data_IF_976985757436
#
_entry.id   IF_976985757436
#
_cell.length_a   1.000
_cell.length_b   1.000
_cell.length_c   1.000
_cell.angle_alpha   90.00
_cell.angle_beta   90.00
_cell.angle_gamma   90.00
#
_symmetry.space_group_name_H-M   'P 1'
#
loop_
_entity.id
_entity.type
_entity.pdbx_description
1 polymer ?
#
# COMPACT_ATOMS: atom_id res chain seq x y z
N UNK A 1 -7.67 0.08 14.21
CA UNK A 1 -5.72 -0.18 13.77
C UNK A 1 -5.61 0.83 12.16
N UNK A 2 -4.32 1.85 13.08
CA UNK A 2 -3.68 2.98 12.35
C UNK A 2 -2.53 1.80 11.03
N UNK A 3 -2.36 1.37 9.55
CA UNK A 3 -1.45 1.17 8.81
C UNK A 3 -1.00 2.21 7.72
N UNK A 4 0.21 2.04 7.26
CA UNK A 4 0.26 2.37 5.84
C UNK A 4 0.27 1.36 5.27
N UNK A 5 -0.34 1.53 4.02
CA UNK A 5 -0.34 0.71 2.83
C UNK A 5 0.64 0.97 1.81
N UNK A 6 1.33 -0.35 1.58
CA UNK A 6 1.59 -0.44 0.04
C UNK A 6 1.13 -0.66 -1.18
N UNK A 7 1.48 -0.20 -2.06
CA UNK A 7 0.64 -0.13 -3.49
C UNK A 7 0.56 -1.50 -3.69
N UNK A 8 1.02 -2.51 -3.24
CA UNK A 8 1.17 -4.20 -4.01
C UNK A 8 0.15 -4.81 -3.13
N UNK A 9 -0.42 -3.64 -1.84
CA UNK A 9 -1.60 -4.57 -1.27
C UNK A 9 -2.90 -4.12 -2.06
N UNK A 10 -2.77 -2.83 -2.73
CA UNK A 10 -3.47 -2.21 -3.45
C UNK A 10 -4.01 -3.05 -4.43
N UNK A 11 -2.92 -3.54 -5.50
CA UNK A 11 -2.62 -4.30 -6.70
C UNK A 11 -2.88 -5.36 -6.24
N UNK A 12 -2.64 -6.01 -5.33
CA UNK A 12 -3.72 -7.51 -4.80
C UNK A 12 -4.93 -7.54 -4.74
N UNK A 13 -5.60 -6.58 -3.77
CA UNK A 13 -6.76 -6.33 -3.72
C UNK A 13 -7.78 -6.08 -5.02
N UNK A 14 -7.49 -5.26 -6.11
CA UNK A 14 -7.63 -5.12 -7.11
C UNK A 14 -7.83 -6.65 -8.10
N UNK A 15 -6.80 -7.29 -8.16
CA UNK A 15 -6.58 -8.23 -9.00
C UNK A 15 -7.32 -9.75 -8.76
N UNK A 16 -6.76 -9.90 -7.86
CA UNK A 16 -7.23 -11.50 -7.58
C UNK A 16 -7.56 -11.95 -5.84
N UNK A 17 -7.36 -11.55 -4.74
CA UNK A 17 -7.09 -11.49 -3.25
C UNK A 17 -8.80 -10.75 -2.88
N UNK A 18 -9.95 -11.62 -3.02
CA UNK A 18 -10.86 -11.38 -2.13
C UNK A 18 -10.60 -11.11 -0.69
N UNK A 19 -9.53 -11.51 -0.05
CA UNK A 19 -9.99 -11.20 1.47
C UNK A 19 -9.03 -10.27 1.61
N UNK A 20 -7.68 -9.65 0.69
CA UNK A 20 -7.54 -8.37 0.52
C UNK A 20 -8.28 -7.31 0.21
N UNK A 21 -9.11 -7.46 -0.67
CA UNK A 21 -10.31 -6.53 -0.53
C UNK A 21 -11.00 -6.39 0.34
N UNK A 22 -11.50 -7.35 1.04
CA UNK A 22 -12.33 -7.16 2.30
C UNK A 22 -11.40 -6.60 3.53
N UNK A 23 -10.00 -6.88 3.75
CA UNK A 23 -9.19 -5.89 4.19
C UNK A 23 -9.23 -4.62 4.43
N UNK A 24 -8.98 -4.18 3.16
CA UNK A 24 -9.11 -3.20 2.32
C UNK A 24 -10.58 -2.29 3.45
N UNK A 25 -11.42 -2.89 2.82
CA UNK A 25 -12.71 -2.12 2.78
C UNK A 25 -13.25 -2.15 4.53
N UNK A 26 -12.20 -2.97 5.25
CA UNK A 26 -12.38 -3.13 6.88
C UNK A 26 -12.50 -2.07 7.97
N UNK A 27 -13.87 -1.76 8.08
CA UNK A 27 -13.94 -0.54 9.01
C UNK A 27 -12.96 -0.30 10.37
N UNK A 28 -12.17 -1.43 10.59
CA UNK A 28 -11.33 -1.18 11.88
C UNK A 28 -9.91 -0.87 11.26
N UNK A 29 -9.87 -0.63 10.22
CA UNK A 29 -8.46 -0.17 9.61
C UNK A 29 -8.63 1.27 9.49
N UNK A 30 -7.52 1.77 9.91
CA UNK A 30 -7.59 3.26 9.34
C UNK A 30 -6.33 3.28 8.62
N UNK A 31 -6.20 3.50 7.05
CA UNK A 31 -5.54 3.12 6.01
C UNK A 31 -4.93 4.79 5.72
N UNK A 32 -3.61 4.77 5.39
CA UNK A 32 -2.52 5.95 5.03
C UNK A 32 -1.85 4.81 3.71
N UNK A 33 -1.21 6.33 3.07
CA UNK A 33 -0.37 6.06 2.00
C UNK A 33 -0.01 7.20 1.45
N UNK A 34 1.25 7.45 1.06
CA UNK A 34 1.81 8.78 0.60
C UNK A 34 0.58 8.70 -1.25
N UNK A 35 1.09 9.97 -1.47
CA UNK A 35 0.35 10.17 -2.83
C UNK A 35 1.21 9.39 -3.94
N UNK A 36 2.41 8.94 -3.73
CA UNK A 36 3.05 8.60 -4.92
C UNK A 36 1.97 6.99 -5.37
N UNK A 37 1.07 6.62 -4.17
CA UNK A 37 0.61 5.16 -4.59
C UNK A 37 -0.12 5.20 -5.39
N UNK A 38 -0.72 6.05 -5.72
CA UNK A 38 -1.92 6.19 -7.24
C UNK A 38 -1.05 5.93 -8.34
N UNK A 39 -0.57 6.46 -8.38
CA UNK A 39 0.75 6.77 -9.28
C UNK A 39 1.35 5.21 -9.86
N UNK A 40 1.94 4.55 -8.49
CA UNK A 40 2.68 3.65 -8.86
C UNK A 40 1.61 2.04 -9.08
N UNK A 41 0.59 2.75 -8.34
CA UNK A 41 -0.47 1.22 -8.44
C UNK A 41 -1.14 1.30 -10.12
N UNK A 42 -1.71 2.72 -10.38
CA UNK A 42 -2.20 2.81 -11.71
C UNK A 42 -0.91 2.65 -12.93
N UNK A 43 0.41 2.68 -12.73
CA UNK A 43 1.22 2.59 -13.83
C UNK A 43 2.02 0.76 -13.84
N UNK A 44 1.41 0.04 -12.41
CA UNK A 44 1.34 -1.09 -12.61
C UNK A 44 0.29 -2.08 -13.08
N UNK A 45 -0.88 -1.73 -12.57
CA UNK A 45 -2.41 -1.99 -13.04
C UNK A 45 -2.65 -1.60 -15.00
N UNK A 46 -2.11 -0.98 -15.34
CA UNK A 46 -2.46 -0.22 -16.91
C UNK A 46 -0.71 -0.81 -17.73
N UNK A 47 -0.01 -1.36 -17.51
CA UNK A 47 1.19 -2.50 -17.94
C UNK A 47 0.44 -3.08 -18.78
N UNK A 48 0.72 -3.53 -20.16
CA UNK A 48 0.60 -3.88 -21.12
C UNK A 48 0.52 -5.83 -20.45
N UNK A 49 1.64 -5.97 -19.54
CA UNK A 49 1.86 -7.28 -18.86
C UNK A 49 0.49 -7.51 -18.13
N UNK A 50 -0.05 -6.80 -17.18
CA UNK A 50 -1.36 -6.98 -16.71
C UNK A 50 -3.03 -6.63 -17.25
N UNK A 51 -2.50 -6.24 -18.02
CA UNK A 51 -3.60 -5.84 -18.99
C UNK A 51 -4.49 -7.03 -20.25
N UNK A 52 -3.85 -8.26 -19.82
CA UNK A 52 -4.25 -9.82 -20.17
C UNK A 52 -4.77 -10.30 -19.36
N UNK A 53 -4.78 -9.91 -17.98
CA UNK A 53 -5.35 -10.62 -16.97
C UNK A 53 -6.02 -9.98 -16.64
N UNK A 54 -6.42 -8.79 -16.29
CA UNK A 54 -7.62 -8.07 -16.02
C UNK A 54 -8.47 -8.01 -17.36
N UNK A 55 -8.69 -9.06 -18.05
CA UNK A 55 -9.66 -8.85 -18.89
C UNK A 55 -10.14 -7.86 -20.08
N UNK A 56 -8.98 -6.98 -20.13
CA UNK A 56 -9.17 -5.91 -21.24
C UNK A 56 -9.95 -4.38 -20.99
N UNK A 57 -9.25 -4.18 -19.54
CA UNK A 57 -10.18 -3.22 -18.66
C UNK A 57 -9.57 -2.13 -19.44
N UNK A 58 -10.25 -0.95 -19.75
CA UNK A 58 -9.76 0.18 -20.02
C UNK A 58 -8.78 0.88 -19.30
N UNK A 59 -7.51 1.97 -19.19
CA UNK A 59 -7.08 2.52 -18.41
C UNK A 59 -8.18 3.67 -17.74
N UNK A 60 -9.43 4.29 -18.07
CA UNK A 60 -10.13 4.81 -17.48
C UNK A 60 -11.04 3.94 -16.32
N UNK A 61 -11.27 2.47 -16.60
CA UNK A 61 -12.29 1.79 -15.93
C UNK A 61 -11.03 1.52 -14.88
N UNK A 62 -9.46 0.89 -14.88
CA UNK A 62 -8.65 0.84 -13.50
C UNK A 62 -8.71 2.10 -13.30
N UNK A 63 -8.63 3.26 -13.42
CA UNK A 63 -8.65 4.36 -12.58
C UNK A 63 -9.74 4.53 -11.47
N UNK A 64 -11.09 4.39 -12.38
CA UNK A 64 -12.48 4.47 -11.62
C UNK A 64 -12.23 3.10 -10.47
N UNK A 65 -11.81 2.20 -10.84
CA UNK A 65 -11.59 1.29 -9.24
C UNK A 65 -10.82 1.78 -8.00
N UNK A 66 -9.41 2.07 -8.61
CA UNK A 66 -8.47 2.55 -7.80
C UNK A 66 -9.45 3.47 -7.04
N UNK A 67 -10.15 4.57 -7.80
CA UNK A 67 -10.43 5.67 -6.75
C UNK A 67 -10.95 5.09 -5.49
N UNK A 68 -11.91 4.07 -6.09
CA UNK A 68 -12.93 3.57 -5.00
C UNK A 68 -12.10 2.81 -4.07
N UNK A 69 -11.45 2.27 -4.52
CA UNK A 69 -10.49 1.41 -3.28
C UNK A 69 -9.56 2.79 -2.41
N UNK A 70 -9.32 3.59 -2.72
CA UNK A 70 -8.24 4.50 -2.21
C UNK A 70 -9.27 5.30 -1.41
N UNK A 71 -10.50 5.75 -1.92
CA UNK A 71 -11.33 6.40 -1.30
C UNK A 71 -11.89 5.91 0.28
N UNK A 72 -10.82 4.52 0.51
CA UNK A 72 -10.86 3.98 2.15
C UNK A 72 -9.36 4.51 2.32
N UNK A 73 -8.54 4.93 1.98
CA UNK A 73 -7.34 5.35 2.15
C UNK A 73 -7.12 7.04 2.25
N UNK A 74 -6.57 7.35 3.32
CA UNK A 74 -6.13 8.88 3.55
C UNK A 74 -4.92 8.88 2.98
N UNK A 75 -4.72 9.82 2.14
CA UNK A 75 -3.33 10.17 0.96
C UNK A 75 -2.76 11.32 1.67
N UNK A 76 -1.58 11.50 2.05
CA UNK A 76 -1.09 12.16 2.29
C UNK A 76 0.31 12.63 1.04
N UNK A 77 0.36 14.11 0.99
CA UNK A 77 1.34 14.79 0.42
C UNK A 77 3.01 14.50 0.52
N UNK A 78 4.29 14.55 -0.11
CA UNK A 78 5.06 14.50 0.05
C UNK A 78 5.84 15.38 1.09
N UNK A 79 5.63 16.59 1.35
CA UNK A 79 5.88 17.20 1.98
C UNK A 79 5.12 16.74 4.11
N UNK A 80 4.71 16.38 3.89
CA UNK A 80 4.02 15.87 4.92
C UNK A 80 5.08 14.77 5.92
N UNK A 81 5.54 14.12 5.08
CA UNK A 81 6.78 12.75 5.12
C UNK A 81 8.48 13.24 4.98
N UNK A 82 8.08 14.42 4.30
CA UNK A 82 9.80 14.54 3.66
C UNK A 82 10.96 14.30 4.67
N UNK A 83 10.48 14.94 5.38
CA UNK A 83 11.62 15.08 6.72
C UNK A 83 12.08 13.39 7.45
N UNK A 84 11.56 12.22 6.89
CA UNK A 84 11.90 10.84 7.40
C UNK A 84 12.71 10.46 5.89
N UNK A 85 12.19 10.74 4.57
CA UNK A 85 12.65 10.56 3.51
C UNK A 85 14.24 9.90 3.69
N UNK A 86 15.33 10.76 4.05
CA UNK A 86 16.37 10.23 4.71
C UNK A 86 16.62 8.92 4.79
N UNK A 87 16.06 8.77 6.08
CA UNK A 87 16.03 7.71 6.84
C UNK A 87 15.56 6.55 6.34
N UNK A 88 14.03 6.97 6.21
CA UNK A 88 13.42 6.08 4.94
C UNK A 88 14.74 4.99 3.82
N UNK A 89 14.87 5.64 3.09
CA UNK A 89 15.97 5.36 2.41
C UNK A 89 16.92 4.60 2.72
N UNK A 90 17.75 4.94 3.69
CA UNK A 90 18.70 4.03 4.60
C UNK A 90 18.17 2.89 4.58
N UNK A 91 17.00 2.52 5.17
CA UNK A 91 16.04 1.51 5.58
C UNK A 91 15.62 0.76 4.08
N UNK A 92 15.22 1.34 3.55
CA UNK A 92 14.29 0.67 2.28
C UNK A 92 15.29 -0.20 1.32
N UNK A 93 14.74 -1.72 1.42
CA UNK A 93 15.72 -2.67 0.38
C UNK A 93 15.20 -2.08 -1.51
N UNK A 94 14.76 -1.12 -1.77
CA UNK A 94 14.38 -1.05 -3.34
C UNK A 94 13.90 0.89 -2.23
N UNK A 95 14.42 1.86 -3.27
CA UNK A 95 14.15 3.43 -3.37
C UNK A 95 12.81 3.41 -3.12
N UNK A 96 11.37 2.69 -4.23
CA UNK A 96 10.28 2.70 -4.33
C UNK A 96 9.65 2.71 -2.61
N UNK A 97 10.45 1.97 -2.06
CA UNK A 97 9.69 1.49 -0.59
C UNK A 97 10.04 2.82 0.04
N UNK A 98 10.75 3.91 -0.05
CA UNK A 98 11.03 4.73 0.81
C UNK A 98 9.51 5.78 0.62
N UNK A 99 8.83 6.21 0.22
CA UNK A 99 7.75 6.77 0.66
C UNK A 99 7.28 6.32 1.47
N UNK A 100 6.80 4.78 1.38
CA UNK A 100 6.01 3.93 2.33
C UNK A 100 6.59 4.26 3.95
N UNK A 101 7.90 3.79 3.98
CA UNK A 101 8.18 4.00 5.41
C UNK A 101 8.30 5.35 6.02
N UNK A 102 8.91 6.14 5.04
CA UNK A 102 9.00 7.30 4.96
C UNK A 102 7.41 8.16 6.08
N UNK A 103 6.27 8.03 5.34
CA UNK A 103 5.00 8.16 5.93
C UNK A 103 5.04 7.36 7.24
N UNK A 104 5.57 5.71 7.79
CA UNK A 104 4.92 5.28 8.53
C UNK A 104 6.24 5.56 9.43
N UNK A 105 6.98 5.78 9.27
CA UNK A 105 8.01 6.42 10.67
C UNK A 105 7.36 8.24 11.03
N UNK A 106 6.41 8.98 10.00
CA UNK A 106 6.14 10.03 10.48
C UNK A 106 4.82 9.83 10.71
N UNK A 107 4.12 8.82 10.89
CA UNK A 107 3.04 8.58 11.61
C UNK A 107 2.85 7.98 12.81
N UNK A 108 4.39 7.05 12.79
CA UNK A 108 4.74 5.87 14.15
C UNK A 108 3.60 4.68 13.72
N UNK A 109 3.27 4.44 12.85
CA UNK A 109 2.39 3.20 12.72
C UNK A 109 2.81 2.57 11.63
N UNK A 110 2.07 1.53 11.96
CA UNK A 110 3.25 -0.14 11.59
C UNK A 110 2.99 0.02 9.85
N UNK A 111 3.94 -0.77 8.70
CA UNK A 111 3.72 -0.37 7.46
C UNK A 111 2.69 -2.15 6.83
N UNK A 112 1.98 -1.96 6.24
CA UNK A 112 0.93 -3.48 5.98
C UNK A 112 1.36 -3.75 4.50
N UNK A 113 1.98 -4.36 4.51
CA UNK A 113 3.10 -5.12 3.53
C UNK A 113 3.56 -6.74 3.04
N UNK A 114 3.40 -7.66 2.04
CA UNK A 114 3.41 -8.91 1.69
C UNK A 114 4.96 -9.01 1.38
N UNK A 115 5.63 -7.70 1.48
CA UNK A 115 7.42 -7.94 0.73
C UNK A 115 8.03 -8.14 1.83
N UNK A 116 8.56 -9.77 2.04
CA UNK A 116 9.22 -10.03 2.93
C UNK A 116 11.02 -9.13 3.28
N UNK A 117 11.47 -8.63 2.59
CA UNK A 117 12.56 -7.76 2.22
C UNK A 117 12.27 -6.42 3.32
N UNK A 118 11.10 -5.47 3.12
CA UNK A 118 10.83 -4.99 4.34
C UNK A 118 10.81 -5.35 5.83
N UNK A 119 10.38 -6.35 6.42
CA UNK A 119 10.68 -7.08 7.54
C UNK A 119 11.93 -7.27 7.71
N UNK A 120 13.31 -7.18 7.37
CA UNK A 120 14.98 -7.19 7.71
C UNK A 120 14.97 -5.67 8.31
N UNK A 121 14.31 -4.47 8.57
CA UNK A 121 14.97 -3.50 9.01
C UNK A 121 13.72 -3.01 10.74
N UNK A 122 13.92 -3.14 11.63
CA UNK A 122 13.06 -2.95 12.70
C UNK A 122 13.07 -1.76 13.35
N UNK A 123 13.20 -0.82 12.15
CA UNK A 123 12.62 0.57 12.69
C UNK A 123 11.02 1.16 12.30
N UNK A 124 10.27 0.17 11.77
CA UNK A 124 9.18 0.45 11.11
C UNK A 124 8.30 -1.19 11.30
N UNK A 125 7.12 -1.55 12.25
CA UNK A 125 6.66 -2.92 12.38
C UNK A 125 5.93 -2.87 10.96
N UNK A 126 6.46 -4.26 10.23
CA UNK A 126 5.82 -4.89 9.28
C UNK A 126 4.85 -5.61 9.09
N UNK A 127 3.79 -5.80 8.69
CA UNK A 127 2.14 -6.61 9.07
C UNK A 127 1.94 -6.81 7.79
N UNK A 128 2.11 -8.40 7.13
CA UNK A 128 1.50 -9.20 6.20
C UNK A 128 -0.05 -9.34 5.98
N UNK A 129 -0.85 -9.67 4.92
CA UNK A 129 -1.78 -9.93 5.11
C UNK A 129 -2.26 -11.22 6.21
N UNK A 130 -1.38 -11.76 6.34
CA UNK A 130 -1.72 -12.86 7.46
C UNK A 130 -1.72 -12.93 8.82
N UNK A 131 -0.45 -11.69 8.91
CA UNK A 131 -0.66 -11.16 10.31
C UNK A 131 -1.71 -10.48 10.74
N UNK A 132 -1.96 -9.75 9.49
CA UNK A 132 -3.44 -8.76 10.27
C UNK A 132 -4.35 -9.65 10.29
N UNK A 133 -4.81 -10.67 9.80
CA UNK A 133 -5.99 -11.47 9.88
C UNK A 133 -6.25 -12.42 11.32
N UNK A 134 -4.64 -12.20 11.78
CA UNK A 134 -4.60 -12.83 13.18
C UNK A 134 -5.04 -11.94 13.81
N UNK A 135 -4.09 -10.61 13.59
CA UNK A 135 -4.62 -9.54 14.32
C UNK A 135 -6.05 -8.90 14.86
N UNK A 136 -6.83 -9.53 13.97
CA UNK A 136 -8.06 -8.80 13.94
C UNK A 136 -9.03 -10.25 14.45
N UNK A 137 -8.39 -11.45 14.79
CA UNK A 137 -9.01 -12.39 15.89
C UNK A 137 -10.10 -13.07 14.75
N UNK A 138 -10.30 -13.09 13.78
CA UNK A 138 -10.95 -13.82 12.88
C UNK A 138 -11.15 -15.36 12.66
#
# INVERSE_FOLDING_TARGET
>A
MELVVDANIIVAGFLRSATTRQLLLDERLALFAPEHMFIESERVLTSSRLRKKIGGLSQAQVRSILNQLAARISILPAPSYQHCLAKALRLAPHTEDAPYLALALHLRIPLWSNDAALKEQSAVAVYSTQKLLELLGS
#
